data_IF_594482563374
#
_entry.id   IF_594482563374
#
_cell.length_a   1.000
_cell.length_b   1.000
_cell.length_c   1.000
_cell.angle_alpha   90.00
_cell.angle_beta   90.00
_cell.angle_gamma   90.00
#
_symmetry.space_group_name_H-M   'P 1'
#
loop_
_entity.id
_entity.type
_entity.pdbx_description
1 polymer ?
#
# COMPACT_ATOMS: atom_id res chain seq x y z
N UNK A 1 5.64 11.40 8.99
CA UNK A 1 4.82 10.11 8.82
C UNK A 1 4.30 10.28 7.45
N UNK A 2 4.48 9.04 6.08
CA UNK A 2 3.77 9.13 5.00
C UNK A 2 2.39 8.77 5.14
N UNK A 3 1.02 9.62 4.58
CA UNK A 3 -0.07 9.29 4.84
C UNK A 3 -0.49 8.10 3.51
N UNK A 4 -0.95 6.74 3.93
CA UNK A 4 -1.15 5.79 2.72
C UNK A 4 -2.66 5.41 3.32
N UNK A 5 -3.25 5.60 1.80
CA UNK A 5 -4.86 5.52 1.79
C UNK A 5 -4.83 4.06 0.90
N UNK A 6 -6.07 3.31 0.78
CA UNK A 6 -6.86 2.21 0.38
C UNK A 6 -7.21 3.08 -0.71
N UNK A 7 -6.40 1.87 -1.93
CA UNK A 7 -6.82 1.83 -3.26
C UNK A 7 -8.23 1.52 -3.34
N UNK A 8 -8.71 0.46 -2.81
CA UNK A 8 -10.19 -0.10 -3.11
C UNK A 8 -10.81 1.35 -2.46
N UNK A 9 -10.68 1.88 -1.07
CA UNK A 9 -12.20 2.51 -0.41
C UNK A 9 -11.71 3.99 -0.45
N UNK A 10 -10.33 3.98 -0.74
CA UNK A 10 -9.86 5.22 -0.54
C UNK A 10 -9.41 5.96 0.91
N UNK A 11 -10.01 5.47 2.08
CA UNK A 11 -9.58 5.85 3.08
C UNK A 11 -8.40 5.57 3.97
N UNK A 12 -8.27 6.18 4.97
CA UNK A 12 -6.91 6.56 5.24
C UNK A 12 -6.37 5.43 6.56
N UNK A 13 -5.07 4.32 5.97
CA UNK A 13 -4.79 3.55 7.10
C UNK A 13 -3.92 3.80 7.57
N UNK A 14 -4.31 3.82 9.33
CA UNK A 14 -3.85 3.33 10.50
C UNK A 14 -3.08 2.16 10.84
N UNK A 15 -2.98 1.41 10.62
CA UNK A 15 -2.56 0.02 10.68
C UNK A 15 -1.96 -0.71 10.04
N UNK A 16 -0.70 -0.30 9.28
CA UNK A 16 0.32 -0.95 8.28
C UNK A 16 0.49 -2.57 8.03
N UNK A 17 0.30 -2.98 9.18
CA UNK A 17 0.98 -4.39 9.26
C UNK A 17 -0.27 -5.30 8.55
N UNK A 18 -1.37 -4.67 8.33
CA UNK A 18 -2.65 -5.10 7.82
C UNK A 18 -2.82 -4.58 6.26
N UNK A 19 -2.07 -4.15 5.35
CA UNK A 19 -1.79 -4.16 4.06
C UNK A 19 -1.70 -5.02 3.61
N UNK A 20 -2.48 -5.19 2.19
CA UNK A 20 -2.42 -6.48 1.01
C UNK A 20 -1.65 -5.08 -0.23
N UNK A 21 -0.26 -5.73 -0.25
CA UNK A 21 0.52 -5.09 -1.46
C UNK A 21 0.33 -6.14 -2.47
N UNK A 22 -0.26 -5.10 -3.57
CA UNK A 22 0.11 -5.50 -4.59
C UNK A 22 0.40 -5.14 -6.17
N UNK A 23 0.88 -5.70 -6.94
CA UNK A 23 1.46 -5.06 -8.32
C UNK A 23 0.60 -4.15 -8.55
N UNK A 24 0.91 -2.90 -9.55
CA UNK A 24 0.11 -2.36 -10.30
C UNK A 24 -0.05 -2.81 -11.20
N UNK A 25 -1.94 -2.77 -11.56
CA UNK A 25 -2.38 -3.41 -12.32
C UNK A 25 -2.60 -2.67 -13.52
N UNK A 26 -2.69 -2.48 -14.43
CA UNK A 26 -3.32 -1.94 -15.86
C UNK A 26 -4.71 -1.21 -15.88
N UNK A 27 -5.29 -2.07 -15.48
CA UNK A 27 -6.86 -2.66 -15.21
C UNK A 27 -7.52 -1.91 -13.93
N UNK A 28 -6.67 -1.74 -12.93
CA UNK A 28 -6.91 -1.71 -11.48
C UNK A 28 -7.59 -0.02 -11.19
N UNK A 29 -9.12 -0.39 -11.10
CA UNK A 29 -9.69 0.92 -10.60
C UNK A 29 -9.35 1.74 -9.41
N UNK A 30 -9.16 2.36 -8.73
CA UNK A 30 -8.85 3.13 -8.17
C UNK A 30 -9.48 3.81 -7.33
N UNK A 31 -10.00 4.25 -5.76
CA UNK A 31 -10.97 4.60 -5.23
C UNK A 31 -10.38 6.29 -4.92
N UNK A 32 -10.88 7.30 -5.06
CA UNK A 32 -10.87 8.52 -4.61
C UNK A 32 -10.16 8.75 -2.59
N UNK A 33 -9.29 9.33 -2.71
CA UNK A 33 -8.80 9.80 -1.98
C UNK A 33 -9.64 10.44 -0.67
N UNK A 34 -9.86 9.83 0.66
CA UNK A 34 -10.97 10.53 1.72
C UNK A 34 -10.20 10.85 2.66
N UNK A 35 -10.29 11.63 3.91
CA UNK A 35 -9.98 12.03 5.05
C UNK A 35 -10.40 10.88 6.24
N UNK A 36 -11.20 10.06 5.90
CA UNK A 36 -12.16 9.17 6.83
C UNK A 36 -10.61 8.04 7.25
N UNK A 37 -11.15 6.91 7.64
CA UNK A 37 -10.23 5.98 8.43
C UNK A 37 -10.71 4.49 7.11
N UNK A 38 -9.90 4.06 7.31
CA UNK A 38 -9.94 3.24 6.01
C UNK A 38 -10.75 1.64 6.96
N UNK A 39 -12.13 1.03 6.88
CA UNK A 39 -12.82 0.23 7.19
C UNK A 39 -12.59 -1.25 6.43
N UNK A 40 -11.78 -1.19 5.54
CA UNK A 40 -12.01 -2.45 4.61
C UNK A 40 -10.93 -3.32 5.59
N UNK A 41 -11.28 -5.05 5.98
CA UNK A 41 -10.48 -5.83 6.61
C UNK A 41 -9.37 -6.19 5.85
N UNK A 42 -9.00 -5.88 4.79
CA UNK A 42 -7.90 -6.26 4.38
C UNK A 42 -7.52 -4.70 2.97
N UNK A 43 -6.60 -3.37 3.48
CA UNK A 43 -6.59 -2.57 2.73
C UNK A 43 -5.76 -2.66 1.82
N UNK A 44 -5.63 -2.56 0.85
CA UNK A 44 -5.20 -3.02 -0.78
C UNK A 44 -4.35 -1.48 -0.97
N UNK A 45 -3.08 -1.66 -1.13
CA UNK A 45 -2.19 -0.61 -1.71
C UNK A 45 -1.33 -1.70 -3.15
N UNK A 46 -1.52 -0.35 -3.92
CA UNK A 46 -0.55 -0.71 -5.15
C UNK A 46 0.87 -0.19 -5.38
N UNK A 47 1.25 -1.02 -4.33
CA UNK A 47 2.88 -0.55 -4.21
C UNK A 47 3.55 -1.81 -4.83
N UNK A 48 4.81 -1.35 -4.98
CA UNK A 48 6.08 -2.50 -3.89
C UNK A 48 5.72 -2.39 -2.68
N UNK A 49 5.62 -3.77 -1.88
CA UNK A 49 6.28 -3.52 -0.44
C UNK A 49 7.69 -3.12 -0.23
N UNK A 50 7.89 -1.72 0.62
CA UNK A 50 8.94 -1.33 0.77
C UNK A 50 10.07 -2.06 0.54
N UNK A 51 10.89 -2.58 -0.21
CA UNK A 51 12.09 -3.24 -0.16
C UNK A 51 13.30 -3.08 0.92
N UNK A 52 13.19 -3.70 1.72
CA UNK A 52 14.14 -3.72 2.87
C UNK A 52 15.41 -3.93 1.90
N UNK A 53 16.49 -2.45 2.07
CA UNK A 53 17.76 -2.78 0.98
C UNK A 53 18.09 -4.05 1.21
N UNK A 54 18.84 -5.06 0.38
CA UNK A 54 19.61 -6.26 0.64
C UNK A 54 20.98 -5.88 1.44
N UNK A 55 20.65 -6.72 2.50
CA UNK A 55 21.99 -6.62 3.25
C UNK A 55 23.04 -7.53 2.21
N UNK A 56 24.19 -7.23 1.73
CA UNK A 56 25.17 -7.81 1.45
C UNK A 56 25.04 -8.00 -0.53
N UNK A 57 25.70 -6.64 -0.89
CA UNK A 57 25.85 -6.68 -2.08
C UNK A 57 27.61 -7.29 -2.14
N UNK A 58 28.08 -8.30 -2.71
CA UNK A 58 29.06 -8.68 -3.53
C UNK A 58 29.54 -8.40 -4.84
N UNK A 59 30.30 -7.34 -5.24
CA UNK A 59 30.89 -6.98 -6.19
C UNK A 59 31.52 -8.47 -6.82
N UNK A 60 31.35 -8.54 -8.17
CA UNK A 60 32.29 -9.61 -8.39
C UNK A 60 32.44 -9.09 -9.62
#
# INVERSE_FOLDING_TARGET
>A
MTTIHCNFCGGVIHDPAKIEYRPPRASAQVALTTPEPCTCERPIVYEHAPVEPPEDEPAA
#
